data_IF_278342559352
#
_entry.id   IF_278342559352
#
_cell.length_a   1.000
_cell.length_b   1.000
_cell.length_c   1.000
_cell.angle_alpha   90.00
_cell.angle_beta   90.00
_cell.angle_gamma   90.00
#
_symmetry.space_group_name_H-M   'P 1'
#
loop_
_entity.id
_entity.type
_entity.pdbx_description
1 polymer ?
#
# COMPACT_ATOMS: atom_id res chain seq x y z
N UNK A 1 -4.43 1.42 50.77
CA UNK A 1 -4.82 1.94 49.78
C UNK A 1 -4.69 3.14 48.84
N UNK A 2 -3.40 3.22 48.94
CA UNK A 2 -2.52 4.43 47.93
C UNK A 2 -1.98 3.29 46.55
N UNK A 3 -1.94 2.09 46.39
CA UNK A 3 -1.48 1.18 45.89
C UNK A 3 -2.82 0.71 44.85
N UNK A 4 -4.04 0.51 44.87
CA UNK A 4 -4.98 0.58 44.57
C UNK A 4 -5.10 1.42 43.51
N UNK A 5 -5.22 2.63 43.69
CA UNK A 5 -5.45 3.67 43.05
C UNK A 5 -4.98 3.79 41.95
N UNK A 6 -3.37 3.70 41.91
CA UNK A 6 -2.54 4.16 40.86
C UNK A 6 -2.64 2.91 39.71
N UNK A 7 -2.98 1.91 39.97
CA UNK A 7 -3.82 0.45 39.31
C UNK A 7 -4.70 1.51 38.10
N UNK A 8 -5.49 1.27 38.62
CA UNK A 8 -7.05 2.47 38.23
C UNK A 8 -6.30 3.12 37.42
N UNK A 9 -5.71 4.62 37.51
CA UNK A 9 -5.02 5.35 36.65
C UNK A 9 -4.22 5.00 35.16
N UNK A 10 -3.28 4.00 35.83
CA UNK A 10 -2.89 3.21 34.51
C UNK A 10 -3.58 2.38 33.32
N UNK A 11 -5.01 2.05 33.83
CA UNK A 11 -5.90 1.14 32.88
C UNK A 11 -6.95 2.20 32.34
N UNK A 12 -6.90 3.75 33.02
CA UNK A 12 -7.70 4.77 32.20
C UNK A 12 -6.82 5.65 31.73
N UNK A 13 -5.87 5.40 31.73
CA UNK A 13 -4.73 6.17 30.18
C UNK A 13 -4.68 5.26 29.27
N UNK A 14 -4.21 3.96 29.30
CA UNK A 14 -4.68 3.06 28.28
C UNK A 14 -5.51 3.51 27.27
N UNK A 15 -6.47 3.67 27.97
CA UNK A 15 -8.16 4.03 27.09
C UNK A 15 -8.19 4.65 26.53
N UNK A 16 -7.21 5.88 26.53
CA UNK A 16 -7.18 7.80 26.07
C UNK A 16 -6.48 7.75 24.87
N UNK A 17 -5.83 6.53 24.61
CA UNK A 17 -5.11 6.58 23.04
C UNK A 17 -5.45 6.46 21.62
N UNK A 18 -7.07 5.67 22.01
CA UNK A 18 -7.90 5.39 21.17
C UNK A 18 -8.51 6.68 20.20
N UNK A 19 -8.08 7.53 20.51
CA UNK A 19 -9.00 8.95 19.64
C UNK A 19 -9.02 9.79 18.47
N UNK A 20 -8.89 9.23 17.30
CA UNK A 20 -9.23 10.16 16.41
C UNK A 20 -10.66 9.28 15.39
N UNK A 21 -10.85 8.20 15.21
CA UNK A 21 -12.13 7.60 14.74
C UNK A 21 -12.50 6.96 16.07
N UNK A 22 -14.13 7.69 16.27
CA UNK A 22 -14.72 7.30 17.26
C UNK A 22 -15.76 6.16 16.95
N UNK A 23 -15.45 5.90 16.08
CA UNK A 23 -16.22 4.91 15.30
C UNK A 23 -16.55 3.22 16.00
N UNK A 24 -17.50 2.32 16.08
CA UNK A 24 -17.28 1.27 17.20
C UNK A 24 -17.09 0.26 15.23
N UNK A 25 -15.93 -0.87 15.72
CA UNK A 25 -15.62 -1.69 14.70
C UNK A 25 -16.86 -2.67 13.92
N UNK A 26 -18.29 -2.19 14.08
CA UNK A 26 -19.56 -2.79 13.84
C UNK A 26 -19.88 -1.06 12.83
N UNK A 27 -19.66 -0.34 13.70
CA UNK A 27 -19.98 1.29 12.22
C UNK A 27 -19.53 1.35 11.63
N UNK A 28 -18.07 0.90 11.50
CA UNK A 28 -17.14 0.52 9.97
C UNK A 28 -17.41 -0.93 9.24
N UNK A 29 -17.70 -1.51 9.56
CA UNK A 29 -18.47 -2.74 8.93
C UNK A 29 -19.40 -2.41 8.20
N UNK A 30 -20.90 -1.62 8.63
CA UNK A 30 -22.08 -0.87 8.15
C UNK A 30 -21.64 0.20 7.16
N UNK A 31 -20.43 0.89 7.39
CA UNK A 31 -19.84 2.16 6.47
C UNK A 31 -19.20 1.49 5.15
N UNK A 32 -18.44 0.30 5.27
CA UNK A 32 -18.15 -1.00 4.44
C UNK A 32 -19.36 -1.49 3.20
N UNK A 33 -20.45 -1.68 4.13
CA UNK A 33 -21.49 -2.23 3.40
C UNK A 33 -22.13 -0.97 2.02
N UNK A 34 -22.20 0.16 3.06
CA UNK A 34 -22.79 1.18 2.09
C UNK A 34 -21.39 1.47 1.53
N UNK A 35 -20.56 1.34 1.50
CA UNK A 35 -19.47 2.12 0.27
C UNK A 35 -19.44 1.24 -1.04
N UNK A 36 -19.49 -0.67 -0.66
CA UNK A 36 -19.34 -1.27 -1.60
C UNK A 36 -20.63 -1.43 -2.74
N UNK A 37 -22.10 -1.30 -1.81
CA UNK A 37 -23.14 -0.69 -2.80
C UNK A 37 -23.36 0.24 -3.72
N UNK A 38 -22.06 1.27 -3.08
CA UNK A 38 -22.49 2.70 -3.95
C UNK A 38 -21.20 2.91 -4.71
N UNK A 39 -20.21 1.95 -4.70
CA UNK A 39 -18.75 2.33 -5.03
C UNK A 39 -18.65 2.39 -6.60
N UNK A 40 -19.29 2.17 -7.39
CA UNK A 40 -19.15 3.04 -8.84
C UNK A 40 -19.53 4.42 -8.66
N UNK A 41 -19.93 4.93 -8.01
CA UNK A 41 -19.77 6.68 -7.69
C UNK A 41 -18.29 7.14 -7.72
N UNK A 42 -17.61 6.15 -6.90
CA UNK A 42 -15.88 6.68 -6.48
C UNK A 42 -14.98 5.97 -7.65
N UNK A 43 -15.76 4.94 -8.45
CA UNK A 43 -15.24 5.19 -9.18
C UNK A 43 -15.25 5.79 -10.49
N UNK A 44 -16.30 6.53 -10.72
CA UNK A 44 -17.16 7.23 -11.68
C UNK A 44 -16.39 8.47 -11.27
N UNK A 45 -15.80 9.29 -10.02
CA UNK A 45 -14.76 10.34 -9.73
C UNK A 45 -13.65 9.93 -9.94
N UNK A 46 -12.56 8.81 -9.86
CA UNK A 46 -11.56 8.15 -10.41
C UNK A 46 -11.68 8.57 -12.11
N UNK A 47 -12.50 7.97 -12.46
CA UNK A 47 -12.92 8.22 -13.94
C UNK A 47 -12.70 9.54 -14.89
N UNK A 48 -13.51 10.62 -14.00
CA UNK A 48 -13.59 11.90 -14.18
C UNK A 48 -11.77 12.32 -14.12
N UNK A 49 -11.06 12.20 -13.09
CA UNK A 49 -9.72 12.71 -12.92
C UNK A 49 -9.02 12.03 -14.09
N UNK A 50 -9.03 10.58 -14.33
CA UNK A 50 -8.30 10.31 -15.39
C UNK A 50 -9.02 11.29 -16.81
N UNK A 51 -10.23 11.33 -16.83
CA UNK A 51 -10.10 11.90 -18.77
C UNK A 51 -9.27 13.30 -18.44
N UNK A 52 -9.68 14.05 -17.55
CA UNK A 52 -9.01 15.24 -17.22
C UNK A 52 -7.41 15.38 -17.75
N UNK A 53 -6.65 14.58 -17.06
CA UNK A 53 -5.72 14.19 -17.07
C UNK A 53 -4.84 13.73 -18.66
N UNK A 54 -5.93 12.98 -19.58
CA UNK A 54 -5.87 12.93 -20.58
C UNK A 54 -6.17 13.70 -21.59
N UNK A 55 -6.82 15.09 -21.05
CA UNK A 55 -6.94 15.93 -22.00
C UNK A 55 -6.16 16.68 -21.39
N UNK A 56 -5.26 17.17 -20.67
CA UNK A 56 -4.06 18.25 -20.38
C UNK A 56 -3.09 17.23 -21.45
N UNK A 57 -2.89 15.89 -21.15
CA UNK A 57 -1.93 15.21 -21.79
C UNK A 57 -1.73 15.64 -23.56
N UNK A 58 -3.60 15.20 -24.06
CA UNK A 58 -3.21 15.80 -25.21
C UNK A 58 -3.25 17.64 -25.26
N UNK A 59 -3.57 18.33 -24.79
CA UNK A 59 -3.13 19.99 -25.07
C UNK A 59 -1.98 20.40 -24.85
N UNK A 60 -0.50 19.05 -24.39
CA UNK A 60 0.83 19.23 -23.96
C UNK A 60 0.92 20.23 -25.20
N UNK A 61 2.47 20.88 -25.32
CA UNK A 61 3.14 21.80 -26.18
C UNK A 61 4.43 21.33 -26.08
N UNK A 62 4.97 20.67 -24.64
CA UNK A 62 6.61 20.27 -24.90
C UNK A 62 6.57 18.70 -24.29
N UNK A 63 7.67 17.92 -24.74
CA UNK A 63 8.00 16.46 -23.91
C UNK A 63 8.25 16.73 -22.64
N UNK A 64 7.99 17.82 -21.93
CA UNK A 64 8.33 17.48 -20.45
C UNK A 64 7.37 17.58 -19.84
N UNK A 65 6.33 18.40 -20.38
CA UNK A 65 4.43 18.85 -20.17
C UNK A 65 4.04 17.16 -19.92
N UNK A 66 4.30 16.82 -21.64
CA UNK A 66 3.75 15.36 -21.23
C UNK A 66 4.25 13.95 -20.61
N UNK A 67 5.57 13.81 -20.09
CA UNK A 67 6.01 13.78 -19.49
C UNK A 67 5.50 13.04 -18.36
N UNK A 68 5.16 14.58 -17.96
CA UNK A 68 4.55 14.99 -16.61
C UNK A 68 3.18 14.69 -16.30
N UNK A 69 2.11 14.72 -17.41
CA UNK A 69 0.65 14.00 -17.32
C UNK A 69 1.28 12.13 -17.52
N UNK A 70 1.42 12.03 -18.07
CA UNK A 70 2.21 10.61 -18.31
C UNK A 70 1.86 9.96 -16.78
N UNK A 71 3.65 10.60 -15.96
CA UNK A 71 3.21 10.45 -14.83
C UNK A 71 2.23 10.24 -13.45
N UNK A 72 1.72 11.06 -13.78
CA UNK A 72 0.09 11.58 -13.02
C UNK A 72 -0.73 10.49 -13.52
N UNK A 73 -1.00 10.32 -14.90
CA UNK A 73 -1.43 8.90 -15.89
C UNK A 73 -1.12 7.80 -15.00
N UNK A 74 0.29 7.65 -14.53
CA UNK A 74 0.67 6.09 -14.56
C UNK A 74 0.40 5.88 -12.73
N UNK A 75 0.01 7.38 -12.15
CA UNK A 75 -0.24 7.49 -10.39
C UNK A 75 -1.91 7.03 -10.24
N UNK A 76 -2.62 7.25 -10.92
CA UNK A 76 -3.99 7.45 -11.06
C UNK A 76 -4.23 5.90 -11.86
N UNK A 77 -3.36 4.78 -12.46
CA UNK A 77 -3.46 4.12 -12.92
C UNK A 77 -3.09 2.57 -12.23
N UNK A 78 -1.75 2.87 -11.05
CA UNK A 78 -1.32 1.84 -10.79
C UNK A 78 -1.45 0.82 -9.63
N UNK A 79 -2.83 1.37 -9.27
CA UNK A 79 -3.68 0.50 -8.18
C UNK A 79 -5.02 0.36 -8.98
N UNK A 80 -5.16 0.44 -10.13
CA UNK A 80 -6.97 1.02 -10.77
C UNK A 80 -6.93 -0.23 -11.83
N UNK A 81 -5.76 -0.06 -12.72
CA UNK A 81 -5.61 -0.61 -13.74
C UNK A 81 -4.11 -1.04 -14.32
N UNK A 82 -3.66 -2.00 -14.02
CA UNK A 82 -2.41 -2.07 -14.70
C UNK A 82 -1.86 -2.02 -15.74
N UNK A 83 -2.36 -2.84 -16.74
CA UNK A 83 -1.81 -2.72 -18.12
C UNK A 83 -2.16 -1.10 -18.56
N UNK A 84 -3.09 -0.02 -18.14
CA UNK A 84 -3.07 1.18 -18.04
C UNK A 84 -1.84 1.79 -17.81
N UNK A 85 -1.20 1.11 -16.58
CA UNK A 85 -0.32 1.92 -15.82
C UNK A 85 1.16 1.68 -16.57
N UNK A 86 1.01 0.54 -16.81
CA UNK A 86 2.60 -0.21 -18.05
C UNK A 86 2.57 0.48 -19.08
N UNK A 87 1.16 0.84 -20.12
CA UNK A 87 1.49 1.91 -21.31
C UNK A 87 1.68 3.07 -20.69
N UNK A 88 1.59 3.81 -19.51
CA UNK A 88 1.77 5.13 -19.25
C UNK A 88 3.41 5.33 -19.09
N UNK A 89 3.91 4.79 -18.40
CA UNK A 89 5.61 4.32 -17.75
C UNK A 89 5.67 4.34 -19.08
N UNK A 90 5.32 3.21 -20.13
CA UNK A 90 6.14 3.14 -21.60
C UNK A 90 6.18 4.23 -22.29
N UNK A 91 5.58 5.09 -22.32
CA UNK A 91 5.10 6.76 -22.54
C UNK A 91 6.16 7.67 -22.21
N UNK A 92 6.40 6.93 -20.79
CA UNK A 92 7.51 8.12 -20.38
C UNK A 92 9.09 7.97 -20.78
N UNK A 93 9.14 6.30 -21.02
CA UNK A 93 10.41 6.00 -21.46
C UNK A 93 10.48 6.82 -23.02
N UNK A 94 9.56 6.96 -23.46
CA UNK A 94 10.07 7.16 -24.89
C UNK A 94 10.08 8.53 -24.69
N UNK A 95 9.21 9.35 -24.01
CA UNK A 95 9.79 10.63 -24.05
C UNK A 95 11.17 11.04 -23.35
N UNK A 96 11.22 10.68 -22.61
CA UNK A 96 12.89 10.61 -21.87
C UNK A 96 13.38 9.99 -22.92
N UNK A 97 13.82 9.36 -23.71
CA UNK A 97 14.79 9.07 -24.70
C UNK A 97 14.55 10.58 -25.74
N UNK A 98 13.52 10.75 -25.77
CA UNK A 98 13.40 11.61 -27.08
C UNK A 98 14.35 13.30 -25.97
N UNK A 99 14.10 13.67 -25.24
CA UNK A 99 14.79 14.57 -24.20
C UNK A 99 16.30 14.09 -24.23
N UNK A 100 16.63 12.87 -24.20
CA UNK A 100 18.40 12.86 -23.59
C UNK A 100 18.39 12.82 -22.22
N UNK A 101 17.05 12.51 -21.33
CA UNK A 101 17.24 12.47 -19.80
C UNK A 101 17.45 11.69 -19.09
N UNK A 102 18.63 11.04 -18.57
CA UNK A 102 18.91 9.71 -17.93
C UNK A 102 17.75 9.52 -16.80
N UNK A 103 17.68 10.29 -16.07
CA UNK A 103 16.71 10.55 -14.84
C UNK A 103 15.56 10.13 -14.84
N UNK A 104 15.19 10.43 -15.64
CA UNK A 104 13.61 10.28 -16.36
C UNK A 104 13.20 9.06 -16.98
N UNK A 105 14.62 8.63 -17.55
CA UNK A 105 14.35 6.93 -18.01
C UNK A 105 14.69 5.81 -17.21
N UNK A 106 15.32 6.21 -15.93
CA UNK A 106 15.66 5.70 -14.67
C UNK A 106 14.03 5.52 -13.75
N UNK A 107 13.14 6.81 -13.56
CA UNK A 107 12.54 6.73 -12.96
C UNK A 107 11.09 6.58 -14.22
N UNK A 108 11.19 5.79 -15.24
CA UNK A 108 10.21 5.25 -15.92
C UNK A 108 10.35 4.06 -15.99
N UNK A 109 11.97 3.67 -15.84
CA UNK A 109 12.08 1.93 -16.07
C UNK A 109 11.73 1.63 -14.26
N UNK A 110 11.72 2.61 -13.62
CA UNK A 110 11.35 2.02 -11.63
C UNK A 110 9.83 1.74 -12.30
N UNK A 111 8.97 2.97 -12.67
CA UNK A 111 7.44 3.03 -12.85
C UNK A 111 7.07 1.22 -13.47
N UNK A 112 8.00 1.07 -14.68
CA UNK A 112 7.97 -0.59 -15.25
C UNK A 112 8.10 -1.80 -14.33
N UNK A 113 9.38 -1.29 -13.67
CA UNK A 113 9.15 -2.57 -12.79
C UNK A 113 8.19 -2.70 -11.63
N UNK A 114 7.54 -1.51 -10.54
CA UNK A 114 6.39 -1.62 -9.94
C UNK A 114 6.02 -2.27 -10.56
N UNK A 115 4.85 -1.83 -11.84
CA UNK A 115 3.81 -3.23 -12.55
C UNK A 115 3.75 -4.40 -12.57
N UNK A 116 5.80 -4.46 -12.84
CA UNK A 116 6.25 -5.53 -13.26
C UNK A 116 5.99 -6.58 -11.90
N UNK A 117 6.84 -5.83 -10.87
CA UNK A 117 6.75 -6.43 -9.23
C UNK A 117 5.26 -6.78 -9.28
N UNK A 118 4.28 -6.22 -9.16
CA UNK A 118 2.64 -6.34 -8.68
C UNK A 118 2.29 -6.97 -9.51
N UNK A 119 2.15 -7.27 -10.98
CA UNK A 119 1.90 -8.35 -11.50
C UNK A 119 2.78 -9.77 -11.28
N UNK A 120 3.83 -10.08 -10.30
CA UNK A 120 4.30 -11.36 -10.15
C UNK A 120 5.85 -11.52 -11.33
N UNK A 121 6.46 -10.52 -12.19
CA UNK A 121 7.36 -10.19 -13.02
C UNK A 121 8.08 -9.81 -12.06
N UNK A 122 8.96 -11.04 -11.19
CA UNK A 122 9.97 -10.54 -9.89
C UNK A 122 11.43 -10.68 -10.92
N UNK A 123 11.55 -11.43 -11.90
CA UNK A 123 12.61 -11.63 -12.10
C UNK A 123 13.04 -10.36 -13.41
N UNK A 124 11.90 -9.83 -14.69
CA UNK A 124 11.83 -9.01 -15.07
C UNK A 124 12.03 -7.68 -14.55
N UNK A 125 11.45 -7.44 -13.04
CA UNK A 125 11.27 -6.39 -12.59
C UNK A 125 12.64 -5.92 -12.21
N UNK A 126 13.48 -7.32 -11.39
CA UNK A 126 14.85 -7.36 -11.01
C UNK A 126 15.94 -6.44 -11.94
N UNK A 127 15.86 -7.31 -13.38
CA UNK A 127 16.19 -7.40 -14.27
C UNK A 127 16.43 -5.13 -14.99
N UNK A 128 15.32 -5.07 -14.98
CA UNK A 128 15.22 -3.75 -15.03
C UNK A 128 15.79 -2.51 -13.84
N UNK A 129 15.63 -2.77 -12.72
CA UNK A 129 16.01 -2.17 -11.60
C UNK A 129 17.62 -2.08 -11.89
N UNK A 130 18.20 -3.28 -12.13
CA UNK A 130 19.47 -4.01 -12.17
C UNK A 130 20.26 -3.13 -13.40
N UNK A 131 19.80 -2.59 -14.37
CA UNK A 131 19.95 -1.38 -15.38
C UNK A 131 20.38 -0.25 -15.04
N UNK A 132 19.90 0.27 -13.78
CA UNK A 132 20.04 1.47 -13.17
C UNK A 132 21.43 1.62 -12.34
N UNK A 133 22.38 2.29 -12.69
CA UNK A 133 23.44 2.80 -12.27
C UNK A 133 23.51 4.06 -11.42
N UNK A 134 23.28 3.58 -10.04
CA UNK A 134 22.96 3.59 -8.80
C UNK A 134 23.83 4.98 -8.40
N UNK A 135 25.11 5.12 -9.50
CA UNK A 135 25.93 6.63 -8.90
C UNK A 135 25.35 7.41 -9.57
N UNK A 136 24.44 7.29 -10.70
CA UNK A 136 23.82 8.38 -11.56
C UNK A 136 22.51 8.98 -10.86
N UNK A 137 22.29 8.05 -10.05
CA UNK A 137 20.91 7.99 -9.35
C UNK A 137 20.93 9.24 -9.22
N UNK A 138 19.57 10.25 -8.79
CA UNK A 138 19.26 11.70 -8.18
C UNK A 138 19.16 11.13 -6.51
N UNK A 139 19.08 12.38 -5.90
CA UNK A 139 18.96 12.06 -4.41
C UNK A 139 17.47 11.45 -4.67
N UNK A 140 16.51 12.24 -5.47
CA UNK A 140 15.16 11.76 -4.94
C UNK A 140 14.29 10.99 -5.29
N UNK A 141 14.99 9.93 -6.29
CA UNK A 141 14.50 8.99 -6.49
C UNK A 141 15.58 7.48 -6.03
N UNK A 142 16.27 7.84 -4.88
CA UNK A 142 16.73 6.46 -4.18
C UNK A 142 15.65 6.07 -3.71
N UNK A 143 14.84 6.71 -2.97
CA UNK A 143 13.55 6.32 -1.45
C UNK A 143 13.03 5.27 -2.38
N UNK A 144 12.08 5.57 -3.60
CA UNK A 144 11.76 4.75 -4.78
C UNK A 144 12.24 3.88 -5.09
N UNK A 145 13.23 3.89 -5.68
CA UNK A 145 14.39 2.74 -6.07
C UNK A 145 14.69 1.61 -5.01
N UNK A 146 15.19 2.01 -3.43
CA UNK A 146 14.75 1.02 -2.27
C UNK A 146 13.84 0.40 -2.32
N UNK A 147 12.72 1.18 -2.33
CA UNK A 147 11.26 0.65 -1.70
C UNK A 147 10.99 -0.45 -3.16
N UNK A 148 11.55 -0.23 -4.03
CA UNK A 148 11.02 -0.91 -5.46
C UNK A 148 11.51 -2.72 -4.81
N UNK A 149 13.00 -2.26 -5.02
CA UNK A 149 13.66 -3.48 -4.10
C UNK A 149 13.27 -4.33 -3.56
N UNK A 150 12.85 -3.39 -2.14
CA UNK A 150 12.10 -3.89 -0.84
C UNK A 150 11.16 -4.39 -1.12
N UNK A 151 10.04 -4.01 -1.74
CA UNK A 151 8.50 -5.24 -2.36
C UNK A 151 8.91 -6.07 -2.77
N UNK A 152 9.62 -5.99 -3.97
CA UNK A 152 9.78 -6.83 -4.53
C UNK A 152 10.43 -8.02 -4.17
N UNK A 153 11.70 -8.39 -3.52
CA UNK A 153 12.32 -8.87 -2.61
C UNK A 153 11.24 -9.37 -1.46
N UNK A 154 10.69 -8.83 -0.90
CA UNK A 154 9.51 -9.16 0.18
C UNK A 154 8.07 -10.17 -0.58
N UNK A 155 7.82 -9.43 -1.68
CA UNK A 155 6.62 -10.78 -2.57
C UNK A 155 7.61 -11.80 -2.48
N UNK A 156 8.73 -11.96 -3.61
CA UNK A 156 9.53 -13.15 -3.43
C UNK A 156 9.52 -14.01 -2.11
N UNK A 157 9.66 -13.77 -1.07
CA UNK A 157 10.04 -14.24 0.23
C UNK A 157 8.46 -14.47 0.30
N UNK A 158 7.46 -14.13 0.05
CA UNK A 158 5.83 -14.59 0.77
C UNK A 158 5.69 -15.90 -0.40
N UNK A 159 6.40 -15.75 -1.49
CA UNK A 159 5.81 -16.78 -2.37
C UNK A 159 6.74 -18.12 -2.97
N UNK A 160 7.99 -17.70 -2.00
CA UNK A 160 9.10 -18.70 -1.52
C UNK A 160 9.08 -20.23 -1.58
N UNK A 161 9.11 -21.48 -2.00
CA UNK A 161 8.59 -22.60 -1.93
C UNK A 161 9.63 -23.29 -0.86
N UNK A 162 10.51 -22.64 -0.72
CA UNK A 162 11.47 -23.38 0.54
C UNK A 162 12.18 -22.26 1.54
N UNK A 163 12.22 -22.77 2.36
CA UNK A 163 12.60 -21.71 4.24
C UNK A 163 14.11 -21.37 3.49
N UNK A 164 15.22 -22.25 2.85
CA UNK A 164 16.33 -21.44 2.67
C UNK A 164 15.85 -20.36 1.39
N UNK A 165 14.96 -20.20 0.61
CA UNK A 165 15.36 -19.45 -0.06
C UNK A 165 14.29 -17.89 0.01
N UNK A 166 13.48 -18.31 0.85
CA UNK A 166 12.60 -17.59 1.92
C UNK A 166 13.41 -16.55 2.74
N UNK A 167 14.17 -17.24 3.32
CA UNK A 167 15.59 -16.78 4.37
C UNK A 167 16.19 -15.49 3.32
N UNK A 168 16.52 -16.37 2.23
CA UNK A 168 17.39 -15.07 1.69
C UNK A 168 16.95 -13.86 0.94
N UNK A 169 15.26 -14.50 0.65
CA UNK A 169 14.46 -13.11 0.36
C UNK A 169 14.59 -11.96 1.30
N UNK A 170 13.92 -12.39 2.49
CA UNK A 170 13.82 -11.64 3.49
C UNK A 170 15.30 -10.86 4.29
N UNK A 171 16.19 -11.78 3.81
CA UNK A 171 17.67 -10.85 3.95
C UNK A 171 17.47 -9.73 3.60
N UNK A 172 17.54 -9.74 2.13
CA UNK A 172 17.72 -8.80 0.67
C UNK A 172 16.36 -8.20 1.21
N UNK A 173 15.46 -7.67 1.91
CA UNK A 173 13.92 -7.38 2.62
C UNK A 173 14.47 -6.57 3.46
N UNK A 174 15.61 -6.78 4.47
CA UNK A 174 16.02 -6.31 5.47
C UNK A 174 17.30 -5.28 5.23
N UNK A 175 18.03 -5.91 3.89
CA UNK A 175 18.86 -4.51 3.25
C UNK A 175 18.73 -3.36 2.66
N UNK A 176 17.29 -3.42 1.81
CA UNK A 176 16.77 -2.10 1.15
C UNK A 176 15.55 -2.12 2.45
N UNK A 177 15.37 -2.01 3.46
CA UNK A 177 14.95 -1.64 4.53
C UNK A 177 14.90 -0.81 5.14
N UNK A 178 16.90 -1.32 5.72
CA UNK A 178 17.55 -0.08 6.14
C UNK A 178 18.33 0.62 4.99
N UNK A 179 18.45 0.47 3.63
CA UNK A 179 18.30 1.72 3.27
C UNK A 179 17.84 2.74 2.65
N UNK A 180 16.45 2.08 3.15
CA UNK A 180 15.30 3.42 3.22
C UNK A 180 15.65 4.32 4.57
N UNK A 181 15.28 3.55 5.39
CA UNK A 181 15.67 4.79 6.87
C UNK A 181 16.76 5.11 6.69
N UNK A 182 18.05 5.06 5.91
CA UNK A 182 19.16 6.02 5.23
C UNK A 182 18.10 7.27 4.83
N UNK A 183 17.46 7.25 3.29
CA UNK A 183 17.32 8.15 2.60
C UNK A 183 16.34 9.05 2.65
N UNK A 184 15.34 8.20 3.44
CA UNK A 184 13.89 9.26 3.67
C UNK A 184 14.00 9.99 4.99
N UNK A 185 13.59 11.03 4.87
CA UNK A 185 13.66 11.55 5.85
C UNK A 185 13.05 11.63 7.42
N UNK A 186 13.04 11.43 8.43
CA UNK A 186 12.21 11.07 10.15
C UNK A 186 11.55 11.02 9.87
N UNK A 187 11.11 12.29 10.01
CA UNK A 187 9.29 12.82 10.20
C UNK A 187 8.65 12.11 8.65
N UNK A 188 9.23 12.00 7.37
CA UNK A 188 8.12 11.20 6.66
C UNK A 188 6.97 10.34 7.19
N UNK A 189 6.17 10.34 6.47
CA UNK A 189 5.13 8.56 6.20
C UNK A 189 6.09 7.57 5.54
N UNK A 190 6.96 7.56 4.53
CA UNK A 190 7.79 6.31 4.06
C UNK A 190 8.72 6.05 5.33
N UNK A 191 9.36 6.63 6.24
CA UNK A 191 10.40 6.93 6.87
C UNK A 191 9.64 6.07 8.43
N UNK A 192 8.48 6.33 9.02
CA UNK A 192 7.72 5.85 9.85
C UNK A 192 7.10 4.31 9.48
N UNK A 193 6.23 4.04 8.54
CA UNK A 193 6.08 2.95 7.69
C UNK A 193 7.27 1.88 7.90
N UNK A 194 8.36 2.09 6.88
CA UNK A 194 9.68 1.20 6.90
C UNK A 194 10.18 0.69 8.61
N UNK A 195 10.24 1.58 9.28
CA UNK A 195 10.37 2.06 10.68
C UNK A 195 9.21 0.80 11.55
N UNK A 196 8.07 1.36 11.25
CA UNK A 196 7.05 0.39 11.96
C UNK A 196 7.29 -1.31 11.39
N UNK A 197 7.04 -1.22 10.30
CA UNK A 197 7.71 -2.60 9.45
C UNK A 197 8.79 -3.69 10.60
N UNK A 198 9.99 -2.23 10.49
CA UNK A 198 11.26 -3.32 10.87
C UNK A 198 10.96 -3.61 12.38
N UNK A 199 9.79 -2.96 13.15
CA UNK A 199 9.77 -3.04 15.10
C UNK A 199 8.74 -4.55 14.39
N UNK A 200 7.62 -4.31 13.53
CA UNK A 200 7.03 -5.77 13.73
C UNK A 200 7.95 -6.91 13.36
N UNK A 201 8.72 -6.73 12.86
CA UNK A 201 9.32 -8.39 11.99
C UNK A 201 10.80 -8.54 13.86
N UNK A 202 11.14 -7.60 13.60
CA UNK A 202 11.56 -7.64 15.17
C UNK A 202 10.69 -8.30 16.62
N UNK A 203 9.38 -8.17 16.57
CA UNK A 203 8.82 -8.83 17.54
C UNK A 203 8.18 -7.49 18.44
N UNK A 204 8.93 -5.99 17.81
CA UNK A 204 8.54 -5.10 18.78
C UNK A 204 7.22 -4.00 18.26
N UNK A 205 6.11 -4.99 18.67
CA UNK A 205 4.89 -4.80 18.11
C UNK A 205 4.08 -3.09 18.83
N UNK A 206 4.69 -3.10 19.91
CA UNK A 206 4.13 -1.82 20.91
C UNK A 206 4.77 -0.64 20.68
N UNK A 207 5.93 -1.03 20.44
CA UNK A 207 6.46 0.35 19.40
C UNK A 207 6.05 0.59 18.43
N UNK A 208 5.98 -0.07 17.32
CA UNK A 208 5.50 -0.11 15.58
C UNK A 208 4.23 0.48 15.65
N UNK A 209 3.25 -0.26 17.24
CA UNK A 209 1.70 0.75 17.10
C UNK A 209 2.25 1.92 17.75
N UNK A 210 2.81 2.41 18.64
CA UNK A 210 2.83 3.72 19.03
C UNK A 210 3.64 4.76 18.34
N UNK A 211 4.44 4.31 17.19
CA UNK A 211 4.75 5.35 16.28
C UNK A 211 3.77 5.72 15.10
N UNK A 212 3.42 4.70 14.42
CA UNK A 212 2.53 4.83 13.60
C UNK A 212 0.87 5.07 13.80
N UNK A 213 0.65 5.05 15.33
CA UNK A 213 -0.56 6.38 15.91
C UNK A 213 -0.17 7.54 16.04
N UNK A 214 1.42 7.84 16.30
CA UNK A 214 1.90 9.57 16.87
C UNK A 214 1.18 9.87 15.17
N UNK A 215 1.85 8.97 14.27
CA UNK A 215 1.40 9.44 12.95
C UNK A 215 0.57 9.61 12.45
N UNK A 216 -0.32 8.75 12.54
CA UNK A 216 -1.87 8.78 12.20
C UNK A 216 -2.70 9.78 13.00
N UNK A 217 -2.29 10.44 14.10
CA UNK A 217 -3.16 11.53 14.49
C UNK A 217 -2.65 12.94 14.34
N UNK A 218 -1.73 13.25 12.93
CA UNK A 218 -1.53 14.43 12.69
C UNK A 218 -2.31 14.69 11.28
N UNK A 219 -2.65 16.05 11.83
CA UNK A 219 -3.71 16.68 10.85
C UNK A 219 -3.67 16.34 9.47
N UNK A 220 -4.48 16.68 8.65
CA UNK A 220 -4.61 16.72 7.19
C UNK A 220 -3.77 15.17 6.11
N UNK A 221 -3.94 14.22 6.85
CA UNK A 221 -3.88 12.55 6.52
C UNK A 221 -4.69 12.50 4.72
N UNK A 222 -4.30 12.69 3.78
CA UNK A 222 -4.68 11.78 2.55
C UNK A 222 -5.67 10.57 2.92
N UNK A 223 -6.38 9.87 2.32
CA UNK A 223 -6.79 8.14 2.72
C UNK A 223 -6.03 7.63 2.06
N UNK A 224 -4.98 7.55 1.21
CA UNK A 224 -3.85 6.70 0.60
C UNK A 224 -2.79 6.62 2.06
N UNK A 225 -2.27 7.85 2.32
CA UNK A 225 -1.67 7.44 3.72
C UNK A 225 -2.20 6.83 5.04
N UNK A 226 -3.89 7.19 4.96
CA UNK A 226 -4.34 6.84 5.82
C UNK A 226 -4.64 4.95 5.99
N UNK A 227 -4.91 4.68 4.71
CA UNK A 227 -4.86 3.23 3.78
C UNK A 227 -3.59 2.40 5.02
N UNK A 228 -2.52 3.00 4.05
CA UNK A 228 -1.13 2.32 4.55
C UNK A 228 -0.96 2.05 5.84
N UNK A 229 -0.87 3.36 6.50
CA UNK A 229 -0.96 3.61 7.91
C UNK A 229 -1.73 2.48 9.02
N UNK A 230 -3.06 2.64 8.52
CA UNK A 230 -4.42 1.37 9.16
C UNK A 230 -3.79 -0.07 8.41
N UNK A 231 -3.37 -0.38 7.58
CA UNK A 231 -2.88 -1.41 7.18
C UNK A 231 -2.00 -1.77 8.02
N UNK A 232 -0.70 -1.36 8.07
CA UNK A 232 0.31 -1.60 8.95
C UNK A 232 0.38 -1.69 10.38
N UNK A 233 -1.07 -0.29 11.06
CA UNK A 233 -1.54 -1.38 12.48
C UNK A 233 -2.19 -2.40 12.64
N UNK A 234 -3.22 -2.70 11.27
CA UNK A 234 -3.45 -3.68 11.68
C UNK A 234 -2.88 -5.21 11.67
N UNK A 235 -1.46 -5.10 11.15
CA UNK A 235 -0.41 -6.35 11.33
C UNK A 235 0.21 -6.10 12.72
N UNK A 236 0.62 -5.35 12.99
CA UNK A 236 0.80 -4.99 14.47
C UNK A 236 0.37 -5.37 15.52
N UNK A 237 -0.96 -5.00 15.26
CA UNK A 237 -2.19 -5.47 16.19
C UNK A 237 -2.36 -7.41 15.58
N UNK A 238 -2.17 -7.55 14.33
CA UNK A 238 -2.47 -9.10 14.32
C UNK A 238 -1.23 -10.40 14.99
N UNK A 239 0.01 -9.30 14.54
CA UNK A 239 0.89 -10.43 15.31
C UNK A 239 0.94 -10.03 16.92
N UNK A 240 0.68 -9.20 17.17
CA UNK A 240 0.45 -9.14 19.13
C UNK A 240 -0.97 -9.71 19.55
N UNK A 241 -1.34 -10.52 18.51
CA UNK A 241 -2.67 -11.24 18.85
C UNK A 241 -3.72 -10.73 19.25
N UNK A 242 -4.04 -9.30 19.52
CA UNK A 242 -5.01 -8.25 19.50
C UNK A 242 -5.85 -8.39 18.09
N UNK A 243 -7.02 -9.21 17.78
CA UNK A 243 -8.02 -9.76 17.12
C UNK A 243 -8.81 -8.15 16.43
N UNK A 244 -9.74 -7.53 17.90
CA UNK A 244 -9.99 -6.38 17.80
C UNK A 244 -9.62 -5.23 17.12
N UNK A 245 -8.50 -5.03 17.46
CA UNK A 245 -7.61 -4.33 17.17
C UNK A 245 -6.85 -4.33 15.42
N UNK A 246 -6.54 -5.74 15.04
CA UNK A 246 -6.50 -6.27 13.96
C UNK A 246 -7.74 -5.81 13.08
N UNK A 247 -9.12 -6.36 13.62
CA UNK A 247 -10.16 -6.17 12.47
C UNK A 247 -10.88 -4.47 12.50
N UNK A 248 -10.35 -3.36 13.55
CA UNK A 248 -10.50 -2.45 13.52
C UNK A 248 -10.09 -1.83 12.48
N UNK A 249 -8.77 -1.81 12.25
CA UNK A 249 -7.63 -1.13 11.65
C UNK A 249 -7.63 -2.03 10.31
N UNK A 250 -8.00 -2.79 9.80
CA UNK A 250 -8.11 -3.36 8.27
C UNK A 250 -9.67 -2.55 8.42
N UNK A 251 -11.07 -2.90 8.63
CA UNK A 251 -12.31 -1.65 8.43
C UNK A 251 -11.79 -0.30 8.21
N UNK A 252 -10.88 0.48 8.71
CA UNK A 252 -10.38 1.47 8.37
C UNK A 252 -9.67 1.72 7.16
N UNK A 253 -8.95 0.68 6.79
CA UNK A 253 -7.76 0.67 5.68
C UNK A 253 -8.75 0.46 4.33
N UNK A 254 -9.85 -0.31 4.65
CA UNK A 254 -10.44 -0.93 3.40
C UNK A 254 -11.77 0.43 2.89
N UNK A 255 -11.94 1.43 3.93
CA UNK A 255 -12.59 2.03 4.25
C UNK A 255 -12.06 3.29 2.93
N UNK A 256 -10.70 3.37 3.26
CA UNK A 256 -10.07 4.32 2.61
C UNK A 256 -9.70 4.22 1.15
N UNK A 257 -9.28 2.76 0.94
CA UNK A 257 -8.97 2.32 -0.07
C UNK A 257 -10.27 2.05 -1.17
N UNK A 258 -11.11 1.89 -0.71
CA UNK A 258 -12.77 1.50 -1.90
C UNK A 258 -12.78 3.09 -1.87
N UNK A 259 -13.03 4.11 -0.99
CA UNK A 259 -13.12 5.24 -1.34
C UNK A 259 -11.97 6.23 -2.40
N UNK A 260 -10.83 5.71 -2.43
CA UNK A 260 -10.07 5.71 -3.23
C UNK A 260 -10.18 5.20 -4.73
N UNK A 261 -11.13 4.36 -4.34
CA UNK A 261 -10.94 3.53 -5.70
C UNK A 261 -10.08 2.85 -6.22
N UNK A 262 -9.30 2.41 -5.29
CA UNK A 262 -8.45 1.39 -5.55
C UNK A 262 -8.87 0.01 -5.15
N UNK A 263 -8.00 -1.01 -6.16
CA UNK A 263 -8.61 -2.01 -6.55
C UNK A 263 -7.55 -3.44 -6.28
N UNK A 264 -6.25 -2.90 -6.19
CA UNK A 264 -5.41 -3.87 -5.73
C UNK A 264 -5.02 -3.49 -4.35
N UNK A 265 -5.97 -4.09 -3.39
CA UNK A 265 -6.11 -4.14 -2.17
C UNK A 265 -5.91 -5.37 -1.42
N UNK A 266 -5.63 -5.08 0.05
CA UNK A 266 -5.36 -6.65 0.86
C UNK A 266 -6.25 -6.52 2.02
N UNK A 267 -6.65 -5.27 2.58
CA UNK A 267 -7.38 -5.58 3.72
C UNK A 267 -8.60 -5.36 3.48
N UNK A 268 -9.38 -5.54 2.11
CA UNK A 268 -10.89 -6.07 2.16
C UNK A 268 -10.88 -7.66 2.81
N UNK A 269 -9.96 -8.08 1.63
CA UNK A 269 -10.08 -9.45 2.02
C UNK A 269 -9.50 -10.14 3.05
N UNK A 270 -8.73 -9.47 4.07
CA UNK A 270 -8.08 -10.28 5.25
C UNK A 270 -9.14 -9.94 6.36
N UNK A 271 -10.03 -8.79 6.32
CA UNK A 271 -11.09 -8.33 6.61
C UNK A 271 -12.30 -9.29 6.39
N UNK A 272 -12.60 -9.99 5.81
CA UNK A 272 -13.37 -11.12 5.23
C UNK A 272 -13.27 -12.25 6.01
N UNK A 273 -11.81 -12.94 5.93
CA UNK A 273 -11.42 -13.89 6.84
C UNK A 273 -11.41 -13.66 7.83
N UNK A 274 -11.39 -12.31 8.49
CA UNK A 274 -11.33 -12.62 10.44
C UNK A 274 -13.22 -11.96 10.32
N UNK A 275 -14.05 -11.59 9.41
CA UNK A 275 -15.75 -11.62 9.74
C UNK A 275 -16.39 -12.72 9.61
N UNK A 276 -15.55 -13.87 8.66
CA UNK A 276 -16.17 -15.40 8.08
C UNK A 276 -15.87 -16.14 9.54
N UNK A 277 -14.75 -16.10 10.63
CA UNK A 277 -14.15 -16.81 11.48
C UNK A 277 -15.19 -16.16 12.88
N UNK A 278 -16.10 -15.17 12.57
CA UNK A 278 -16.97 -14.77 13.69
C UNK A 278 -17.93 -15.29 13.67
N UNK A 279 -18.21 -15.99 11.85
CA UNK A 279 -19.93 -16.24 11.97
C UNK A 279 -21.12 -15.64 10.77
N UNK A 280 -20.12 -14.42 10.25
CA UNK A 280 -20.95 -13.23 9.39
C UNK A 280 -20.52 -13.73 7.81
N UNK A 281 -21.04 -15.43 7.70
CA UNK A 281 -20.48 -15.44 6.29
C UNK A 281 -21.20 -14.49 5.17
N UNK A 282 -22.84 -14.04 5.11
CA UNK A 282 -23.11 -13.02 4.25
C UNK A 282 -21.90 -12.01 3.94
N UNK A 283 -21.53 -11.63 4.71
CA UNK A 283 -20.56 -10.28 4.78
C UNK A 283 -19.03 -10.88 4.42
N UNK A 284 -18.75 -11.83 4.69
CA UNK A 284 -17.72 -12.20 4.43
C UNK A 284 -17.27 -13.04 3.04
N UNK A 285 -18.48 -12.97 2.47
CA UNK A 285 -19.20 -13.43 1.12
C UNK A 285 -18.70 -11.98 0.17
N UNK A 286 -19.44 -11.10 0.65
CA UNK A 286 -19.55 -9.93 -0.17
C UNK A 286 -18.62 -9.44 -0.45
N UNK A 287 -17.80 -8.88 0.68
CA UNK A 287 -16.04 -8.36 0.52
C UNK A 287 -14.92 -9.45 0.04
N UNK A 288 -15.02 -10.73 0.07
CA UNK A 288 -14.71 -11.69 -0.94
C UNK A 288 -14.89 -11.29 -2.42
N UNK A 289 -16.09 -11.39 -2.77
CA UNK A 289 -16.76 -10.55 -3.91
C UNK A 289 -16.36 -9.62 -4.81
N UNK A 290 -16.36 -8.58 -3.63
CA UNK A 290 -15.85 -7.46 -4.23
C UNK A 290 -14.33 -6.97 -4.66
N UNK A 291 -13.21 -7.82 -3.41
CA UNK A 291 -12.04 -7.87 -3.80
C UNK A 291 -11.83 -8.69 -4.91
N UNK A 292 -12.22 -9.93 -5.34
CA UNK A 292 -12.12 -10.36 -6.54
C UNK A 292 -12.97 -9.83 -7.43
N UNK A 293 -13.58 -9.27 -8.16
CA UNK A 293 -14.27 -8.37 -8.75
C UNK A 293 -13.36 -7.32 -9.22
N UNK A 294 -12.50 -6.86 -8.18
CA UNK A 294 -11.84 -5.19 -8.51
C UNK A 294 -10.35 -5.81 -8.54
N UNK A 295 -9.95 -6.72 -8.34
CA UNK A 295 -8.57 -7.16 -8.29
C UNK A 295 -9.03 -8.02 -9.79
N UNK A 296 -10.07 -8.90 -10.32
CA UNK A 296 -10.01 -8.88 -11.72
C UNK A 296 -9.73 -7.28 -12.48
N UNK A 297 -10.44 -6.49 -12.69
CA UNK A 297 -10.49 -5.60 -13.35
C UNK A 297 -9.38 -4.64 -13.39
N UNK A 298 -8.50 -4.79 -12.25
CA UNK A 298 -7.15 -3.95 -12.28
C UNK A 298 -5.97 -4.98 -13.38
N UNK A 299 -6.28 -6.38 -13.13
CA UNK A 299 -5.64 -7.04 -13.95
C UNK A 299 -4.62 -7.62 -12.74
N UNK A 300 -4.71 -7.34 -11.75
CA UNK A 300 -3.88 -8.00 -10.03
C UNK A 300 -4.00 -9.37 -9.97
N UNK A 301 -3.32 -10.40 -11.27
CA UNK A 301 -3.26 -11.59 -10.91
C UNK A 301 -2.60 -12.12 -9.75
N UNK A 302 -2.10 -11.78 -8.63
CA UNK A 302 -1.31 -12.62 -7.69
C UNK A 302 -2.74 -11.83 -6.57
N UNK A 303 -3.47 -11.02 -6.74
CA UNK A 303 -4.28 -10.47 -5.26
C UNK A 303 -6.16 -11.50 -6.26
N UNK A 304 -5.51 -12.11 -7.30
CA UNK A 304 -6.78 -12.85 -8.02
C UNK A 304 -6.41 -14.57 -7.15
N UNK A 305 -5.39 -14.93 -7.30
CA UNK A 305 -5.11 -15.99 -6.66
C UNK A 305 -5.16 -15.94 -5.46
N UNK A 306 -4.44 -15.13 -4.72
CA UNK A 306 -5.07 -15.41 -2.97
C UNK A 306 -6.12 -15.42 -2.66
N UNK A 307 -7.18 -14.56 -3.43
CA UNK A 307 -8.86 -14.30 -3.17
C UNK A 307 -9.40 -15.62 -3.54
N UNK A 308 -8.55 -16.46 -4.63
CA UNK A 308 -9.64 -17.62 -5.17
C UNK A 308 -8.81 -18.82 -4.48
N UNK A 309 -8.02 -18.61 -3.53
CA UNK A 309 -7.87 -19.68 -2.37
C UNK A 309 -8.42 -19.41 -1.26
N UNK A 310 -9.11 -18.31 -0.43
CA UNK A 310 -10.09 -18.54 0.12
C UNK A 310 -11.32 -18.87 0.28
N UNK A 311 -12.02 -18.68 -1.15
CA UNK A 311 -13.46 -19.52 -1.86
C UNK A 311 -13.43 -20.88 -1.65
#
# INVERSE_FOLDING_TARGET
>A
MKKVILIFVTIVLSGLLYAKDNKSTDALLREIDGIIKNRQTYGAEKEARIADLKKLLAEATSDEQRYGFCGHLFDEYRAYNLDSSFVYAQRKEELAHRMDKLDYLDDAAMNMAEVMGTTGMYKEALELLGQIDKKTLPDYLYGYYYHLYRTIYGLMGDYAVTEKVKKEYYRMTDLYRDSLLQVNASDSLGHVLVMADKCIVHAQYDEAIRMLMEYYNKPSLDDHSKAMLTYTLSEGYRLKGDKQGQKHYLALSAIADLKSAVKEYVSLRKLASLVYDEGDIDRAYNYLKCSLEDATLCNARLRTLEISQVF
#
